data_IF_958952432449
#
_entry.id   IF_958952432449
#
_cell.length_a   1.000
_cell.length_b   1.000
_cell.length_c   1.000
_cell.angle_alpha   90.00
_cell.angle_beta   90.00
_cell.angle_gamma   90.00
#
_symmetry.space_group_name_H-M   'P 1'
#
loop_
_entity.id
_entity.type
_entity.pdbx_description
1 polymer ?
#
# COMPACT_ATOMS: atom_id res chain seq x y z
N UNK A 1 -15.87 6.82 6.89
CA UNK A 1 -15.70 6.05 5.31
C UNK A 1 -17.44 5.99 4.92
N UNK A 2 -18.55 5.48 5.66
CA UNK A 2 -19.51 5.15 4.72
C UNK A 2 -20.20 6.13 3.99
N UNK A 3 -20.08 7.89 4.92
CA UNK A 3 -20.19 8.88 3.84
C UNK A 3 -19.39 10.01 3.32
N UNK A 4 -18.07 9.07 3.02
CA UNK A 4 -17.17 9.67 1.79
C UNK A 4 -17.62 9.83 0.49
N UNK A 5 -18.94 8.84 -0.05
CA UNK A 5 -19.74 9.34 -1.04
C UNK A 5 -20.20 10.47 -1.47
N UNK A 6 -20.77 11.44 -0.20
CA UNK A 6 -21.52 12.09 -0.01
C UNK A 6 -20.68 13.54 -0.85
N UNK A 7 -19.13 13.64 -0.57
CA UNK A 7 -18.40 14.60 -1.34
C UNK A 7 -17.31 13.97 -1.81
N UNK A 8 -17.04 12.68 -1.94
CA UNK A 8 -16.35 12.27 -2.88
C UNK A 8 -16.80 10.90 -3.47
N UNK A 9 -18.09 10.78 -4.74
CA UNK A 9 -18.96 9.91 -5.58
C UNK A 9 -17.96 9.09 -5.50
N UNK A 10 -16.88 8.93 -6.20
CA UNK A 10 -15.86 7.79 -6.39
C UNK A 10 -15.63 7.04 -5.56
N UNK A 11 -15.75 7.14 -4.10
CA UNK A 11 -15.95 6.60 -3.22
C UNK A 11 -17.28 5.49 -2.78
N UNK A 12 -17.97 5.27 -3.86
CA UNK A 12 -19.16 4.92 -4.04
C UNK A 12 -19.07 3.37 -5.26
N UNK A 13 -17.87 3.53 -6.21
CA UNK A 13 -17.51 3.03 -7.25
C UNK A 13 -17.53 1.57 -6.90
N UNK A 14 -17.25 0.59 -8.21
CA UNK A 14 -17.68 -0.81 -8.30
C UNK A 14 -15.71 -1.13 -7.91
N UNK A 15 -15.13 -0.28 -7.84
CA UNK A 15 -13.49 -0.85 -7.85
C UNK A 15 -12.96 -0.14 -7.36
N UNK A 16 -13.40 -0.35 -5.70
CA UNK A 16 -12.85 0.06 -4.39
C UNK A 16 -11.90 -1.07 -3.54
N UNK A 17 -10.86 -0.20 -3.32
CA UNK A 17 -9.91 -0.91 -2.37
C UNK A 17 -10.68 -1.05 -0.92
N UNK A 18 -9.88 -1.29 0.03
CA UNK A 18 -9.40 -2.95 0.15
C UNK A 18 -10.31 -4.02 -0.37
N UNK A 19 -9.67 -4.86 -0.15
CA UNK A 19 -10.56 -6.36 -0.36
C UNK A 19 -10.07 -7.59 0.22
N UNK A 20 -10.61 -8.54 0.38
CA UNK A 20 -10.51 -9.65 0.77
C UNK A 20 -10.15 -10.48 -0.28
N UNK A 21 -8.92 -10.80 -0.14
CA UNK A 21 -8.06 -11.56 -0.85
C UNK A 21 -8.32 -13.33 -0.29
N UNK A 22 -9.45 -13.81 -0.99
CA UNK A 22 -9.85 -15.27 -0.65
C UNK A 22 -8.67 -16.38 -1.70
N UNK A 23 -7.45 -16.82 -0.92
CA UNK A 23 -6.49 -17.33 -1.45
C UNK A 23 -6.91 -18.76 -2.50
N UNK A 24 -7.88 -19.69 -2.13
CA UNK A 24 -8.64 -20.60 -2.84
C UNK A 24 -9.24 -20.47 -4.27
N UNK A 25 -9.62 -18.51 -4.43
CA UNK A 25 -10.33 -18.45 -5.64
C UNK A 25 -8.93 -17.56 -6.66
N UNK A 26 -8.21 -17.07 -6.08
CA UNK A 26 -7.04 -16.54 -7.35
C UNK A 26 -6.97 -17.12 -8.23
N UNK A 27 -6.39 -16.37 -9.37
CA UNK A 27 -6.48 -17.27 -10.31
C UNK A 27 -4.85 -16.47 -10.92
N UNK A 28 -3.83 -17.73 -10.67
CA UNK A 28 -2.37 -18.12 -10.85
C UNK A 28 -2.26 -17.47 -12.29
N UNK A 29 -1.33 -16.14 -12.70
CA UNK A 29 -1.16 -15.73 -13.85
C UNK A 29 0.53 -16.30 -14.42
N UNK A 30 0.50 -16.71 -15.33
CA UNK A 30 1.98 -17.88 -15.73
C UNK A 30 2.95 -16.28 -15.89
N UNK A 31 2.47 -14.91 -16.73
CA UNK A 31 3.13 -14.11 -17.33
C UNK A 31 3.27 -13.04 -16.17
N UNK A 32 3.43 -13.41 -15.02
CA UNK A 32 3.29 -11.70 -13.66
C UNK A 32 4.71 -12.64 -13.61
N UNK A 33 6.19 -11.64 -13.60
CA UNK A 33 7.18 -11.88 -13.69
C UNK A 33 7.29 -11.23 -12.07
N UNK A 34 8.83 -11.81 -11.47
CA UNK A 34 9.39 -10.95 -10.37
C UNK A 34 9.51 -9.51 -10.02
N UNK A 35 8.95 -8.99 -9.51
CA UNK A 35 9.33 -7.46 -9.45
C UNK A 35 10.66 -7.25 -9.23
N UNK A 36 11.11 -6.14 -10.35
CA UNK A 36 12.04 -5.31 -10.12
C UNK A 36 12.64 -4.31 -9.06
N UNK A 37 12.79 -4.34 -8.25
CA UNK A 37 13.25 -3.49 -7.44
C UNK A 37 14.40 -2.18 -7.74
N UNK A 38 14.44 -1.33 -7.67
CA UNK A 38 15.74 -0.53 -7.71
C UNK A 38 15.62 0.18 -7.14
N UNK A 39 17.46 1.07 -6.54
CA UNK A 39 17.48 2.18 -5.47
C UNK A 39 17.06 1.55 -3.87
N UNK A 40 16.45 0.82 -3.89
CA UNK A 40 16.25 0.04 -2.29
C UNK A 40 17.34 -0.38 -1.63
N UNK A 41 18.68 -1.14 -2.37
CA UNK A 41 19.86 -1.60 -2.06
C UNK A 41 20.87 -0.12 -1.29
N UNK A 42 20.25 1.17 -1.12
CA UNK A 42 21.01 2.35 -0.91
C UNK A 42 20.53 2.45 0.30
N UNK A 43 21.01 2.84 1.59
CA UNK A 43 20.11 3.80 2.91
C UNK A 43 19.35 4.85 2.66
N UNK A 44 18.64 4.84 3.27
CA UNK A 44 17.83 6.23 3.65
C UNK A 44 18.60 7.31 4.15
N UNK A 45 19.10 8.18 3.68
CA UNK A 45 19.97 9.14 4.47
C UNK A 45 19.53 10.34 5.25
N UNK A 46 17.83 10.52 4.37
CA UNK A 46 17.52 11.89 4.68
C UNK A 46 15.42 11.57 4.33
N UNK A 47 14.57 11.51 5.34
CA UNK A 47 13.12 11.74 4.90
C UNK A 47 12.51 12.37 5.70
N UNK A 48 11.25 12.95 5.44
CA UNK A 48 10.34 13.61 5.99
C UNK A 48 9.38 12.47 6.74
N UNK A 49 8.84 12.24 8.30
CA UNK A 49 8.37 11.60 8.78
C UNK A 49 7.01 12.14 8.92
N UNK A 50 6.01 12.32 9.10
CA UNK A 50 5.01 13.42 9.32
C UNK A 50 3.95 12.21 9.82
N UNK A 51 3.16 13.01 11.31
CA UNK A 51 1.54 12.35 11.51
C UNK A 51 0.62 13.31 10.37
N UNK A 52 -0.31 13.07 9.97
CA UNK A 52 -1.24 14.20 8.98
C UNK A 52 -2.79 13.84 9.97
N UNK A 53 -3.03 13.34 11.10
CA UNK A 53 -3.77 12.78 11.74
C UNK A 53 -4.81 11.47 11.35
N UNK A 54 -4.21 11.12 10.49
CA UNK A 54 -4.70 9.42 9.56
C UNK A 54 -4.02 8.38 9.62
N UNK A 55 -2.36 8.77 9.78
CA UNK A 55 -1.60 7.36 9.55
C UNK A 55 0.29 8.23 9.78
N UNK A 56 1.26 7.64 9.41
CA UNK A 56 2.67 8.37 9.57
C UNK A 56 2.61 7.81 8.15
N UNK A 57 3.45 9.24 7.54
CA UNK A 57 4.00 8.86 6.24
C UNK A 57 5.18 9.23 6.36
N UNK A 58 5.94 8.53 5.25
CA UNK A 58 7.23 8.78 5.43
C UNK A 58 7.64 8.77 3.72
N UNK A 59 8.25 10.28 3.34
CA UNK A 59 9.17 10.59 2.28
C UNK A 59 10.42 10.51 2.31
N UNK A 60 11.14 10.08 1.43
CA UNK A 60 12.69 10.11 1.00
C UNK A 60 12.61 11.18 0.35
N UNK A 61 13.92 11.94 0.85
CA UNK A 61 15.07 13.40 0.65
C UNK A 61 16.15 13.43 0.34
N UNK A 62 16.77 12.40 0.35
CA UNK A 62 18.07 11.78 -0.49
C UNK A 62 18.53 11.82 -1.65
N UNK A 63 17.44 12.11 -2.57
CA UNK A 63 17.53 12.51 -4.22
C UNK A 63 18.37 10.75 -4.47
N UNK A 64 17.83 9.58 -3.63
CA UNK A 64 17.75 8.70 -4.48
C UNK A 64 16.77 8.54 -5.15
N UNK A 65 16.55 7.81 -6.54
CA UNK A 65 15.49 7.18 -6.94
C UNK A 65 15.11 5.66 -6.48
N UNK A 66 14.38 5.62 -5.86
CA UNK A 66 13.65 4.17 -5.61
C UNK A 66 12.49 3.53 -6.51
N UNK A 67 12.25 2.54 -6.40
CA UNK A 67 11.30 2.07 -7.23
C UNK A 67 11.28 0.82 -7.77
N UNK A 68 10.10 0.47 -8.76
CA UNK A 68 9.80 -0.73 -8.93
C UNK A 68 9.39 -0.92 -10.49
N UNK A 69 9.61 -1.63 -11.35
CA UNK A 69 9.99 -1.73 -13.08
C UNK A 69 8.71 -3.32 -12.82
N UNK A 70 7.40 -2.57 -13.06
CA UNK A 70 6.73 -3.84 -13.54
C UNK A 70 6.03 -3.80 -14.94
N UNK A 71 6.07 -4.84 -15.73
CA UNK A 71 5.86 -4.97 -16.67
C UNK A 71 6.32 -4.09 -17.65
N UNK A 72 7.62 -3.97 -17.74
CA UNK A 72 8.38 -2.68 -18.79
C UNK A 72 8.08 -1.49 -18.59
N UNK A 73 8.01 -0.76 -17.36
CA UNK A 73 7.28 0.35 -17.02
C UNK A 73 7.94 0.48 -15.42
N UNK A 74 8.01 1.58 -15.38
CA UNK A 74 8.94 2.09 -13.98
C UNK A 74 8.12 2.90 -13.16
N UNK A 75 8.03 2.18 -12.03
CA UNK A 75 7.02 3.46 -11.09
C UNK A 75 7.83 3.79 -10.14
N UNK A 76 7.67 4.81 -9.55
CA UNK A 76 8.89 5.92 -8.46
C UNK A 76 7.55 5.70 -7.13
N UNK A 77 8.79 5.34 -6.17
CA UNK A 77 8.37 5.91 -5.06
C UNK A 77 8.65 7.35 -4.69
N UNK A 78 6.70 7.87 -4.11
CA UNK A 78 6.43 9.13 -3.74
C UNK A 78 6.28 8.84 -2.12
N UNK A 79 5.88 7.84 -1.23
CA UNK A 79 5.80 7.70 0.22
C UNK A 79 5.43 6.21 0.18
N UNK A 80 5.77 6.20 1.44
CA UNK A 80 4.88 4.84 2.33
C UNK A 80 4.40 5.82 3.40
N UNK A 81 3.15 4.92 3.85
CA UNK A 81 2.38 5.13 5.26
C UNK A 81 2.00 3.74 5.53
N UNK A 82 1.25 3.94 6.51
CA UNK A 82 0.78 2.64 7.72
C UNK A 82 -0.35 2.50 7.71
N UNK A 83 -1.09 1.34 7.92
CA UNK A 83 -2.32 1.22 8.48
C UNK A 83 -2.69 0.53 9.61
N UNK A 84 -2.63 0.48 11.06
CA UNK A 84 -2.66 -0.22 12.19
C UNK A 84 -3.74 -0.10 13.16
N UNK A 85 -3.85 -1.14 13.74
CA UNK A 85 -5.32 -1.04 14.30
C UNK A 85 -4.73 -0.74 16.16
N UNK A 86 -5.52 -1.20 17.17
CA UNK A 86 -4.68 -0.92 18.25
C UNK A 86 -4.43 -2.62 19.11
N UNK A 87 -3.91 -2.56 20.43
CA UNK A 87 -3.26 -3.72 20.95
C UNK A 87 -4.14 -4.61 20.99
N UNK A 88 -5.55 -4.57 20.76
CA UNK A 88 -6.32 -5.96 20.84
C UNK A 88 -7.65 -6.34 19.60
N UNK A 89 -7.11 -4.97 18.34
CA UNK A 89 -7.37 -5.60 17.56
C UNK A 89 -7.03 -5.05 16.22
N UNK A 90 -6.69 -6.05 15.40
CA UNK A 90 -5.87 -5.88 13.87
C UNK A 90 -6.27 -4.83 12.97
N UNK A 91 -5.25 -4.08 12.42
CA UNK A 91 -5.70 -3.07 11.52
C UNK A 91 -4.81 -3.23 9.98
N UNK A 92 -4.87 -3.36 9.60
CA UNK A 92 -4.51 -4.14 8.05
C UNK A 92 -5.46 -3.57 7.20
N UNK A 93 -5.49 -3.01 5.96
CA UNK A 93 -6.61 -2.59 5.63
C UNK A 93 -7.08 -4.11 4.39
N UNK A 94 -6.47 -4.65 3.64
CA UNK A 94 -6.30 -6.01 3.16
C UNK A 94 -6.73 -7.23 3.79
N UNK A 95 -7.41 -8.24 3.65
CA UNK A 95 -7.64 -9.64 4.76
C UNK A 95 -7.33 -10.42 3.78
N UNK A 96 -6.57 -11.62 4.18
CA UNK A 96 -6.31 -12.91 3.90
C UNK A 96 -7.36 -13.81 4.00
N UNK A 97 -8.30 -14.92 3.35
CA UNK A 97 -9.15 -15.34 3.66
C UNK A 97 -9.90 -14.96 5.16
N UNK A 98 -10.20 -13.03 5.27
CA UNK A 98 -11.18 -13.10 5.91
C UNK A 98 -10.12 -12.96 7.29
N UNK A 99 -8.86 -13.39 7.70
CA UNK A 99 -7.64 -13.04 8.47
C UNK A 99 -6.93 -11.56 8.12
N UNK A 100 -7.39 -10.59 9.02
CA UNK A 100 -7.09 -9.40 9.13
C UNK A 100 -5.65 -9.30 10.00
N UNK A 101 -4.36 -8.95 9.70
CA UNK A 101 -3.27 -8.67 9.94
C UNK A 101 -3.07 -7.45 11.22
N UNK A 102 -2.09 -7.41 11.86
CA UNK A 102 -2.08 -6.06 13.03
C UNK A 102 -1.93 -4.86 12.38
N UNK A 103 -0.83 -4.70 11.05
CA UNK A 103 -0.53 -3.66 10.03
C UNK A 103 -0.61 -3.97 8.87
N UNK A 104 -0.19 -3.20 8.03
CA UNK A 104 0.05 -2.79 6.72
C UNK A 104 0.25 -2.06 6.36
#
# INVERSE_FOLDING_TARGET
>A
PRQWPRLFPACNGNKQSPIDIETSSVKRDQHLKQLNFFGYDKAVNQADIVNDGHTVMITPRDNVRRGVTFQGRDYYLLQLHFHWGSEKNPGAEHTLNRRRFEME
#
